data_IF_923337947848
#
_entry.id   IF_923337947848
#
_cell.length_a   1.000
_cell.length_b   1.000
_cell.length_c   1.000
_cell.angle_alpha   90.00
_cell.angle_beta   90.00
_cell.angle_gamma   90.00
#
_symmetry.space_group_name_H-M   'P 1'
#
loop_
_entity.id
_entity.type
_entity.pdbx_description
1 polymer ?
#
# COMPACT_ATOMS: atom_id res chain seq x y z
N UNK A 1 2.83 24.74 -12.19
CA UNK A 1 3.33 24.17 -11.61
C UNK A 1 3.56 23.14 -12.37
N UNK A 2 4.82 22.19 -12.00
CA UNK A 2 5.42 21.04 -12.53
C UNK A 2 4.51 19.52 -12.06
N UNK A 3 3.70 19.41 -13.87
CA UNK A 3 2.99 17.92 -13.26
C UNK A 3 3.97 17.26 -13.47
N UNK A 4 4.82 16.73 -12.96
CA UNK A 4 5.23 15.96 -12.19
C UNK A 4 4.62 14.41 -11.90
N UNK A 5 5.14 13.33 -12.52
CA UNK A 5 4.59 12.38 -12.70
C UNK A 5 4.62 11.49 -10.91
N UNK A 6 3.57 11.37 -10.77
CA UNK A 6 3.44 10.88 -9.01
C UNK A 6 3.62 9.74 -9.40
N UNK A 7 4.57 8.85 -8.17
CA UNK A 7 5.13 7.77 -7.56
C UNK A 7 3.87 6.98 -7.60
N UNK A 8 3.70 6.02 -8.43
CA UNK A 8 2.35 4.66 -7.90
C UNK A 8 2.98 3.80 -7.21
N UNK A 9 2.04 3.81 -6.05
CA UNK A 9 2.27 2.64 -4.73
C UNK A 9 1.07 1.71 -4.51
N UNK A 10 1.36 0.23 -4.63
CA UNK A 10 0.79 -0.26 -4.08
C UNK A 10 1.13 -0.70 -2.38
N UNK A 11 0.04 -1.51 -1.21
CA UNK A 11 0.17 -1.84 0.22
C UNK A 11 0.42 -2.96 0.05
N UNK A 12 1.07 -4.37 0.52
CA UNK A 12 0.78 -5.51 0.88
C UNK A 12 0.43 -5.63 2.86
N UNK A 13 -0.32 -5.95 2.71
CA UNK A 13 -1.03 -5.72 4.49
C UNK A 13 -1.33 -4.31 4.78
N UNK A 14 -2.30 -4.66 5.25
CA UNK A 14 -3.35 -3.22 5.24
C UNK A 14 -3.65 -3.25 7.00
N UNK A 15 -2.84 -3.68 7.21
CA UNK A 15 -2.60 -3.74 9.10
C UNK A 15 -1.97 -2.32 9.66
N UNK A 16 -1.51 -2.01 10.66
CA UNK A 16 -1.17 -0.62 11.21
C UNK A 16 -0.36 -0.13 10.43
N UNK A 17 0.58 -0.42 9.99
CA UNK A 17 1.76 0.30 9.15
C UNK A 17 1.43 0.61 7.99
N UNK A 18 0.41 -0.56 7.17
CA UNK A 18 -0.13 -0.08 6.03
C UNK A 18 -0.95 1.53 5.64
N UNK A 19 -2.09 1.18 6.79
CA UNK A 19 -2.83 2.01 7.20
C UNK A 19 -2.46 3.29 7.33
N UNK A 20 -1.32 3.64 7.93
CA UNK A 20 -0.30 4.70 8.34
C UNK A 20 0.34 5.51 7.24
N UNK A 21 0.59 4.35 6.14
CA UNK A 21 1.31 4.38 4.85
C UNK A 21 0.17 5.19 3.89
N UNK A 22 -0.86 4.44 4.15
CA UNK A 22 -2.08 5.12 3.13
C UNK A 22 -2.42 6.60 4.00
N UNK A 23 -2.26 6.52 4.74
CA UNK A 23 -2.88 8.32 5.43
C UNK A 23 -2.24 9.17 5.19
N UNK A 24 -0.55 8.76 5.06
CA UNK A 24 0.30 9.73 4.55
C UNK A 24 0.35 9.78 2.98
N UNK A 25 0.40 9.25 2.39
CA UNK A 25 -0.04 9.02 1.21
C UNK A 25 -0.85 9.75 0.18
N UNK A 26 -2.26 9.64 0.73
CA UNK A 26 -3.07 10.04 0.56
C UNK A 26 -3.38 11.81 0.55
N UNK A 27 -2.37 11.99 1.47
CA UNK A 27 -1.58 13.66 1.89
C UNK A 27 -0.97 13.81 0.97
N UNK A 28 -0.11 13.37 -0.07
CA UNK A 28 1.31 13.79 -0.71
C UNK A 28 0.25 14.05 -2.48
N UNK A 29 1.53 15.38 -2.60
CA UNK A 29 1.28 15.50 -3.97
C UNK A 29 2.59 14.50 -4.83
N UNK A 30 3.35 14.18 -4.12
CA UNK A 30 4.28 12.97 -4.93
C UNK A 30 4.32 11.74 -5.02
N UNK A 31 3.13 11.32 -4.10
CA UNK A 31 2.88 9.85 -4.30
C UNK A 31 1.24 9.77 -4.47
N UNK A 32 1.02 8.40 -5.53
CA UNK A 32 -0.73 8.05 -5.79
C UNK A 32 -0.94 6.62 -5.00
N UNK A 33 -1.58 6.83 -4.32
CA UNK A 33 -2.21 5.30 -3.78
C UNK A 33 -3.14 4.54 -5.29
N UNK A 34 -2.30 3.14 -5.61
CA UNK A 34 -3.16 2.85 -6.42
C UNK A 34 -3.85 1.34 -6.18
N UNK A 35 -2.87 0.31 -5.10
CA UNK A 35 -3.45 -0.61 -4.83
C UNK A 35 -3.09 -0.76 -3.33
N UNK A 36 -4.58 -1.60 -2.64
CA UNK A 36 -4.00 -2.49 -1.27
C UNK A 36 -4.31 -3.60 -2.38
N UNK A 37 -3.48 -4.77 -1.24
CA UNK A 37 -3.69 -6.35 -1.04
C UNK A 37 -3.92 -6.36 0.97
N UNK A 38 -5.27 -7.01 0.88
CA UNK A 38 -5.06 -8.05 2.24
C UNK A 38 -6.21 -9.28 2.57
N UNK A 39 -5.48 -10.48 2.36
CA UNK A 39 -6.34 -11.21 1.77
C UNK A 39 -7.23 -12.37 2.99
N UNK A 40 -6.89 -11.21 4.32
CA UNK A 40 -7.60 -11.45 5.60
C UNK A 40 -8.96 -10.31 5.89
N UNK A 41 -9.02 -9.52 5.19
CA UNK A 41 -10.13 -7.62 5.43
C UNK A 41 -10.75 -7.96 4.26
N UNK A 42 -12.09 -7.68 4.75
CA UNK A 42 -12.77 -7.44 4.02
C UNK A 42 -12.29 -5.49 3.29
N UNK A 43 -13.05 -5.51 1.98
CA UNK A 43 -13.09 -4.07 1.61
C UNK A 43 -13.95 -3.25 2.30
N UNK A 44 -15.22 -3.66 2.83
CA UNK A 44 -16.22 -2.80 3.77
C UNK A 44 -15.50 -2.62 5.23
N UNK A 45 -14.52 -3.38 5.93
CA UNK A 45 -14.18 -3.66 7.20
C UNK A 45 -12.98 -2.81 6.90
N UNK A 46 -12.10 -2.57 5.73
CA UNK A 46 -11.16 -1.47 5.20
C UNK A 46 -11.44 -0.49 5.41
N UNK A 47 -13.01 0.18 5.30
CA UNK A 47 -13.22 1.78 5.48
C UNK A 47 -13.16 1.55 7.44
N UNK A 48 -13.59 1.06 7.90
CA UNK A 48 -13.84 0.96 8.99
C UNK A 48 -12.41 1.39 9.68
N UNK A 49 -11.77 0.40 9.81
CA UNK A 49 -10.70 0.36 10.48
C UNK A 49 -8.83 1.02 9.84
N UNK A 50 -9.44 2.24 8.80
CA UNK A 50 -8.99 3.32 8.08
C UNK A 50 -9.42 4.25 8.32
N UNK A 51 -10.93 4.56 8.75
CA UNK A 51 -11.65 5.83 9.72
C UNK A 51 -11.23 5.93 10.77
N UNK A 52 -11.32 4.98 11.44
CA UNK A 52 -11.10 4.66 13.55
C UNK A 52 -9.79 4.35 13.59
N UNK A 53 -8.85 4.82 13.73
CA UNK A 53 -7.86 4.48 14.55
C UNK A 53 -7.64 5.29 16.15
N UNK A 54 -7.16 4.06 16.88
CA UNK A 54 -7.40 4.37 18.04
C UNK A 54 -6.35 5.01 18.60
N UNK A 55 -4.85 5.53 17.91
CA UNK A 55 -3.69 6.05 18.52
C UNK A 55 -3.64 7.66 17.50
N UNK A 56 -4.15 7.17 16.37
CA UNK A 56 -4.06 8.57 15.40
C UNK A 56 -5.60 9.38 15.14
N UNK A 57 -6.35 8.52 15.82
CA UNK A 57 -7.60 9.20 15.86
C UNK A 57 -8.28 9.31 14.50
N UNK A 58 -9.54 9.44 14.62
CA UNK A 58 -10.53 9.37 13.28
C UNK A 58 -9.80 9.72 11.82
N UNK A 59 -9.96 9.86 10.58
CA UNK A 59 -9.83 10.52 9.53
C UNK A 59 -10.62 11.37 9.35
N UNK A 60 -10.11 12.52 8.96
CA UNK A 60 -10.70 14.44 8.69
C UNK A 60 -10.89 14.73 7.39
N UNK A 61 -9.99 14.35 6.40
CA UNK A 61 -9.90 14.70 5.38
C UNK A 61 -10.84 14.50 3.94
N UNK A 62 -11.02 13.40 3.91
CA UNK A 62 -11.96 12.71 2.38
C UNK A 62 -12.44 12.09 3.34
N UNK A 63 -13.93 11.90 2.32
CA UNK A 63 -14.78 10.74 2.75
C UNK A 63 -14.60 9.20 1.90
N UNK A 64 -14.56 7.94 2.82
CA UNK A 64 -14.23 6.83 2.08
C UNK A 64 -15.58 6.16 1.53
N UNK A 65 -15.33 5.70 0.49
CA UNK A 65 -17.08 4.77 -0.14
C UNK A 65 -16.29 3.62 -0.68
N UNK A 66 -16.77 2.89 -0.91
CA UNK A 66 -16.84 1.59 -1.85
C UNK A 66 -17.52 2.12 -3.28
N UNK A 67 -16.49 1.93 -4.33
CA UNK A 67 -17.61 1.98 -5.69
C UNK A 67 -18.02 0.83 -5.75
N UNK A 68 -16.95 -0.25 -5.68
CA UNK A 68 -17.65 -1.51 -5.83
C UNK A 68 -17.01 -2.38 -5.05
N UNK A 69 -17.18 -4.18 -5.10
CA UNK A 69 -16.50 -4.78 -4.12
C UNK A 69 -15.14 -4.64 -4.23
N UNK A 70 -14.16 -4.76 -5.44
CA UNK A 70 -12.73 -4.57 -5.56
C UNK A 70 -12.33 -3.13 -5.77
N UNK A 71 -13.32 -1.97 -5.03
CA UNK A 71 -12.69 -0.34 -5.38
C UNK A 71 -13.00 0.54 -4.23
N UNK A 72 -11.81 1.02 -3.94
CA UNK A 72 -12.26 1.93 -2.48
C UNK A 72 -12.01 3.28 -3.39
N UNK A 73 -12.79 4.36 -2.42
CA UNK A 73 -12.56 5.44 -3.49
C UNK A 73 -12.29 6.47 -2.20
N UNK A 74 -11.00 6.93 -1.87
CA UNK A 74 -10.19 8.18 -0.96
C UNK A 74 -10.65 9.48 -1.49
N UNK A 75 -11.90 10.16 -1.48
CA UNK A 75 -12.60 10.76 -2.30
C UNK A 75 -13.05 10.32 -3.30
N UNK A 76 -12.22 11.22 -4.27
CA UNK A 76 -12.49 11.13 -5.75
C UNK A 76 -11.80 10.09 -6.53
N UNK A 77 -10.45 9.76 -5.86
CA UNK A 77 -9.31 8.87 -5.66
C UNK A 77 -9.54 7.33 -5.86
N UNK A 78 -9.63 6.41 -6.94
CA UNK A 78 -10.04 5.26 -6.86
C UNK A 78 -8.87 4.47 -6.57
N UNK A 79 -9.12 3.29 -5.26
CA UNK A 79 -7.75 2.38 -4.87
C UNK A 79 -8.32 0.72 -5.32
N UNK A 80 -7.30 0.14 -5.96
CA UNK A 80 -7.98 -0.97 -6.12
C UNK A 80 -7.65 -1.82 -4.99
N UNK A 81 -8.61 -2.77 -4.87
CA UNK A 81 -8.36 -3.48 -3.47
C UNK A 81 -8.43 -4.80 -3.96
N UNK A 82 -7.34 -5.80 -2.99
CA UNK A 82 -7.21 -7.59 -4.03
C UNK A 82 -6.88 -8.49 -2.80
N UNK A 83 -7.44 -9.03 -2.56
CA UNK A 83 -7.66 -10.23 -1.33
C UNK A 83 -6.41 -11.63 -1.84
N UNK A 84 -5.88 -11.58 -2.19
CA UNK A 84 -4.72 -12.57 -2.85
C UNK A 84 -3.67 -12.71 -1.69
N UNK A 85 -2.93 -13.64 -1.15
CA UNK A 85 -2.36 -14.84 0.06
C UNK A 85 -0.94 -14.77 -0.98
N UNK A 86 -0.94 -15.41 -1.98
CA UNK A 86 0.45 -15.35 -2.78
C UNK A 86 0.73 -13.90 -2.86
N UNK A 87 2.08 -13.22 -3.02
CA UNK A 87 2.60 -12.11 -3.54
C UNK A 87 3.06 -12.06 -5.09
N UNK A 88 3.42 -12.94 -6.24
CA UNK A 88 3.23 -13.56 -7.36
C UNK A 88 2.23 -13.18 -7.71
N UNK A 89 0.94 -13.42 -7.62
CA UNK A 89 -0.20 -13.24 -7.92
C UNK A 89 -1.39 -12.36 -7.91
N UNK A 90 -0.75 -11.28 -6.89
CA UNK A 90 -1.00 -9.99 -7.20
C UNK A 90 -1.10 -9.27 -8.34
N UNK A 91 -1.72 -8.54 -9.40
CA UNK A 91 -1.43 -7.97 -10.61
C UNK A 91 -1.39 -6.25 -10.08
N UNK A 92 -0.06 -6.40 -9.73
CA UNK A 92 -0.21 -4.44 -9.35
C UNK A 92 0.42 -3.93 -11.11
N UNK A 93 0.57 -4.40 -11.91
CA UNK A 93 0.71 -4.39 -13.44
C UNK A 93 -0.55 -3.74 -13.70
N UNK A 94 -1.64 -4.30 -13.22
CA UNK A 94 -2.88 -3.41 -13.85
C UNK A 94 -3.34 -2.11 -13.00
N UNK A 95 -2.93 -2.01 -11.55
CA UNK A 95 -3.34 -0.94 -10.75
C UNK A 95 -1.55 0.43 -11.50
N UNK A 96 -0.82 -0.32 -12.23
CA UNK A 96 -0.08 0.94 -12.58
C UNK A 96 0.99 0.71 -11.42
N UNK A 97 0.95 0.07 -10.31
CA UNK A 97 1.73 0.01 -8.65
C UNK A 97 3.23 -0.08 -9.51
N UNK A 98 4.01 1.03 -9.23
CA UNK A 98 5.90 1.07 -9.87
C UNK A 98 6.21 0.30 -8.31
N UNK A 99 6.36 0.83 -7.30
CA UNK A 99 6.43 0.02 -5.79
C UNK A 99 5.65 -0.24 -4.93
N UNK A 100 5.56 -1.32 -4.41
CA UNK A 100 4.90 -1.67 -3.23
C UNK A 100 5.47 -1.70 -1.69
N UNK A 101 4.56 -1.65 -1.43
CA UNK A 101 5.74 -0.83 0.58
C UNK A 101 4.81 -2.50 1.21
N UNK A 102 6.29 -3.59 1.37
CA UNK A 102 5.56 -4.83 2.06
C UNK A 102 5.39 -4.70 3.44
N UNK A 103 4.57 -4.42 3.96
CA UNK A 103 4.09 -4.34 5.26
C UNK A 103 2.87 -5.41 5.90
N UNK A 104 2.87 -6.67 5.49
CA UNK A 104 2.47 -7.68 6.49
C UNK A 104 3.51 -8.44 7.63
N UNK A 105 4.81 -8.34 7.05
CA UNK A 105 5.63 -8.86 8.40
C UNK A 105 6.07 -10.28 7.88
N UNK A 106 5.65 -10.58 6.49
CA UNK A 106 5.85 -12.12 6.61
C UNK A 106 6.58 -12.39 5.31
N UNK A 107 6.74 -11.85 4.26
CA UNK A 107 7.64 -11.48 3.07
C UNK A 107 8.93 -10.59 3.61
N UNK A 108 9.83 -10.70 4.47
CA UNK A 108 10.72 -10.05 4.89
C UNK A 108 11.42 -10.26 4.44
N UNK A 109 12.41 -11.18 3.51
CA UNK A 109 13.65 -11.78 2.44
C UNK A 109 13.77 -11.20 1.57
N UNK A 110 14.64 -10.84 0.63
CA UNK A 110 14.83 -10.37 -0.87
C UNK A 110 14.01 -11.58 -1.78
N UNK A 111 14.17 -12.14 -1.44
CA UNK A 111 13.87 -13.33 -2.31
C UNK A 111 11.82 -13.73 -2.23
N UNK A 112 11.57 -13.80 -1.24
CA UNK A 112 10.20 -13.64 -0.64
C UNK A 112 9.19 -12.43 -0.87
N UNK A 113 10.20 -11.16 -1.37
CA UNK A 113 9.53 -10.42 -1.36
C UNK A 113 9.57 -9.36 -3.07
N UNK A 114 10.76 -10.00 -3.46
CA UNK A 114 10.64 -10.07 -4.78
C UNK A 114 9.36 -10.73 -5.34
N UNK A 115 8.38 -11.28 -5.01
CA UNK A 115 7.22 -12.11 -5.30
C UNK A 115 7.04 -11.29 -6.35
N UNK A 116 6.59 -10.02 -5.36
CA UNK A 116 5.94 -8.79 -6.23
C UNK A 116 6.27 -8.64 -7.30
N UNK A 117 7.61 -8.92 -8.02
CA UNK A 117 7.81 -8.02 -9.07
C UNK A 117 7.12 -9.14 -10.04
N UNK A 118 7.00 -10.24 -9.83
CA UNK A 118 6.49 -11.01 -11.09
C UNK A 118 4.95 -10.34 -10.94
N UNK A 119 4.62 -9.85 -10.28
CA UNK A 119 2.83 -9.08 -10.07
C UNK A 119 2.86 -7.74 -10.93
N UNK A 120 3.81 -7.59 -11.43
CA UNK A 120 4.24 -6.27 -12.26
C UNK A 120 4.66 -5.15 -11.67
N UNK A 121 5.42 -5.25 -9.48
CA UNK A 121 6.09 -3.90 -9.46
C UNK A 121 7.41 -4.00 -9.83
N UNK A 122 7.61 -2.85 -9.72
CA UNK A 122 9.29 -2.65 -10.27
C UNK A 122 10.33 -2.62 -8.96
N UNK A 123 9.51 -1.97 -7.79
CA UNK A 123 10.52 -2.36 -6.72
C UNK A 123 9.73 -2.67 -5.48
N UNK A 124 10.31 -3.06 -4.21
CA UNK A 124 9.51 -3.12 -3.24
C UNK A 124 10.18 -2.74 -2.05
N UNK A 125 9.63 -2.21 -0.99
CA UNK A 125 10.13 -1.39 -0.12
C UNK A 125 9.66 -2.36 1.37
N UNK A 126 10.31 -3.16 2.23
CA UNK A 126 9.89 -4.05 3.21
C UNK A 126 10.18 -2.62 4.46
N UNK A 127 8.89 -3.21 5.20
CA UNK A 127 8.62 -2.09 6.31
C UNK A 127 9.31 -2.47 7.96
N UNK A 128 9.88 -3.72 7.79
CA UNK A 128 10.46 -4.56 8.47
C UNK A 128 11.83 -5.07 8.49
N UNK A 129 13.25 -5.11 9.40
CA UNK A 129 13.78 -5.89 9.62
C UNK A 129 14.13 -6.98 8.01
N UNK A 130 15.02 -7.36 7.31
CA UNK A 130 15.63 -8.00 6.45
C UNK A 130 16.36 -9.23 6.75
N UNK A 131 17.02 -9.90 6.59
CA UNK A 131 17.71 -10.87 6.64
C UNK A 131 19.22 -10.01 5.84
N UNK A 132 18.66 -10.03 4.49
CA UNK A 132 19.33 -10.01 3.70
C UNK A 132 19.16 -8.81 2.24
N UNK A 133 17.99 -8.36 2.85
CA UNK A 133 18.06 -6.67 2.05
C UNK A 133 18.72 -5.37 2.26
N UNK A 134 19.01 -4.55 1.38
CA UNK A 134 19.34 -3.37 1.60
C UNK A 134 18.76 -2.43 2.21
N UNK A 135 19.14 -2.23 3.67
CA UNK A 135 18.32 -1.37 4.83
C UNK A 135 18.08 -0.04 4.90
N UNK A 136 17.82 0.96 4.45
CA UNK A 136 18.40 2.56 4.24
C UNK A 136 17.32 3.16 5.80
N UNK A 137 18.04 4.16 6.44
CA UNK A 137 16.87 5.06 7.25
C UNK A 137 17.55 6.40 7.15
N UNK A 138 16.25 6.75 6.45
CA UNK A 138 15.87 7.99 6.22
C UNK A 138 17.19 9.46 7.11
N UNK A 139 17.81 9.87 6.76
CA UNK A 139 18.51 11.06 6.92
C UNK A 139 19.54 10.44 8.00
N UNK A 140 20.22 9.09 7.51
CA UNK A 140 21.55 8.58 7.88
C UNK A 140 21.96 8.35 6.58
N UNK A 141 21.54 7.15 5.95
CA UNK A 141 22.04 6.75 4.65
C UNK A 141 20.63 6.17 3.95
N UNK A 142 20.95 6.87 2.55
CA UNK A 142 19.29 6.69 1.78
C UNK A 142 20.11 6.04 0.02
#
# INVERSE_FOLDING_TARGET
MSSGKKIKIGINGFGRIGRLVARVALQSDEVELVGINDPFITTDYMIYMFKYDSVHGQWKHHDLKLKDSKTLLFGDKPVTVFGVRNPEEIPWGETGADFVVESTGVFTDKDKAAAHLKGGAKKVVISAPSKDAPMFVVGLHH
#
